data_IF_761450713841
#
_entry.id   IF_761450713841
#
_cell.length_a   1.000
_cell.length_b   1.000
_cell.length_c   1.000
_cell.angle_alpha   90.00
_cell.angle_beta   90.00
_cell.angle_gamma   90.00
#
_symmetry.space_group_name_H-M   'P 1'
#
loop_
_entity.id
_entity.type
_entity.pdbx_description
1 polymer ?
#
# COMPACT_ATOMS: atom_id res chain seq x y z
N UNK A 1 -39.26 1.32 -104.29
CA UNK A 1 -38.16 1.84 -105.11
C UNK A 1 -37.10 2.01 -104.03
N UNK A 2 -35.92 1.42 -104.32
CA UNK A 2 -34.59 1.61 -103.60
C UNK A 2 -34.49 1.66 -101.83
N UNK A 3 -33.35 1.64 -101.43
CA UNK A 3 -32.27 0.72 -101.09
C UNK A 3 -31.30 0.76 -99.93
N UNK A 4 -31.41 -0.04 -99.72
CA UNK A 4 -29.87 0.05 -98.51
C UNK A 4 -28.95 0.92 -97.44
N UNK A 5 -28.66 0.11 -96.37
CA UNK A 5 -28.35 0.37 -95.68
C UNK A 5 -27.63 -0.47 -94.27
N UNK A 6 -26.62 -1.48 -94.41
CA UNK A 6 -25.92 -2.02 -93.44
C UNK A 6 -25.09 -1.06 -92.43
N UNK A 7 -25.01 -0.96 -91.38
CA UNK A 7 -24.37 -0.37 -90.21
C UNK A 7 -23.88 -1.61 -89.49
N UNK A 8 -22.62 -2.26 -89.64
CA UNK A 8 -21.76 -2.88 -88.31
C UNK A 8 -21.48 -2.42 -87.23
N UNK A 9 -21.94 -2.71 -86.03
CA UNK A 9 -21.62 -2.53 -85.09
C UNK A 9 -20.61 -3.28 -84.83
N UNK A 10 -19.37 -2.69 -84.14
CA UNK A 10 -18.12 -2.50 -84.09
C UNK A 10 -18.12 -2.49 -82.31
N UNK A 11 -17.61 -3.18 -81.75
CA UNK A 11 -18.24 -2.81 -79.68
C UNK A 11 -16.63 -2.48 -79.44
N UNK A 12 -16.27 -1.64 -79.20
CA UNK A 12 -14.85 -1.56 -78.42
C UNK A 12 -14.93 -1.13 -77.07
N UNK A 13 -15.44 -2.32 -76.47
CA UNK A 13 -15.76 -2.16 -75.15
C UNK A 13 -15.15 -3.15 -74.08
N UNK A 14 -14.63 -4.80 -74.86
CA UNK A 14 -13.52 -5.23 -74.09
C UNK A 14 -12.12 -5.02 -73.41
N UNK A 15 -11.49 -4.36 -74.15
CA UNK A 15 -10.27 -3.88 -73.34
C UNK A 15 -9.72 -3.07 -72.34
N UNK A 16 -11.06 -2.44 -72.21
CA UNK A 16 -10.99 -1.27 -71.09
C UNK A 16 -11.10 -1.61 -69.98
N UNK A 17 -12.17 -2.87 -69.82
CA UNK A 17 -12.32 -3.13 -68.66
C UNK A 17 -11.52 -4.28 -67.58
N UNK A 18 -10.58 -4.59 -68.64
CA UNK A 18 -9.11 -5.47 -68.17
C UNK A 18 -8.34 -5.01 -67.77
N UNK A 19 -7.70 -3.76 -68.19
CA UNK A 19 -6.86 -2.85 -67.59
C UNK A 19 -7.42 -2.19 -66.21
N UNK A 20 -8.84 -2.05 -65.98
CA UNK A 20 -9.12 -1.50 -64.10
C UNK A 20 -9.18 -2.64 -63.71
N UNK A 21 -9.20 -3.86 -63.88
CA UNK A 21 -9.28 -4.83 -62.79
C UNK A 21 -7.81 -5.08 -62.49
N UNK A 22 -6.67 -4.84 -63.47
CA UNK A 22 -5.59 -5.36 -63.47
C UNK A 22 -4.88 -3.77 -62.08
N UNK A 23 -5.71 -3.00 -61.92
CA UNK A 23 -5.08 -1.93 -61.02
C UNK A 23 -5.54 -2.17 -59.65
N UNK A 24 -6.69 -2.56 -59.68
CA UNK A 24 -7.20 -2.75 -58.11
C UNK A 24 -6.61 -4.07 -56.95
N UNK A 25 -5.55 -4.76 -57.90
CA UNK A 25 -5.00 -5.89 -57.23
C UNK A 25 -3.94 -6.00 -56.88
N UNK A 26 -3.24 -4.32 -56.98
CA UNK A 26 -1.82 -4.10 -56.43
C UNK A 26 -2.09 -2.95 -55.48
N UNK A 27 -3.33 -2.96 -54.00
CA UNK A 27 -2.68 -1.96 -53.19
C UNK A 27 -3.05 -3.09 -52.31
N UNK A 28 -1.42 -4.13 -51.89
CA UNK A 28 -1.70 -4.79 -50.96
C UNK A 28 -1.73 -3.75 -49.58
N UNK A 29 -1.97 -4.32 -48.53
CA UNK A 29 -1.94 -3.02 -47.67
C UNK A 29 -0.27 -3.52 -47.04
N UNK A 30 0.02 -2.15 -46.84
CA UNK A 30 1.22 -1.98 -46.41
C UNK A 30 1.47 -2.37 -45.09
N UNK A 31 2.63 -2.96 -44.40
CA UNK A 31 2.30 -3.49 -43.26
C UNK A 31 1.46 -2.58 -42.43
N UNK A 32 0.73 -2.38 -41.70
CA UNK A 32 0.49 -1.72 -40.55
C UNK A 32 1.50 -1.40 -40.04
N UNK A 33 1.54 0.19 -39.92
CA UNK A 33 3.09 0.13 -38.84
C UNK A 33 2.43 0.05 -37.67
N UNK A 34 2.88 -1.15 -36.78
CA UNK A 34 2.29 -1.75 -35.24
C UNK A 34 2.62 -0.56 -34.49
N UNK A 35 2.25 0.68 -33.68
CA UNK A 35 2.30 1.48 -33.25
C UNK A 35 2.65 0.80 -31.87
N UNK A 36 4.34 0.66 -31.93
CA UNK A 36 4.47 -0.35 -30.73
C UNK A 36 4.03 0.11 -29.11
N UNK A 37 3.39 -1.09 -28.41
CA UNK A 37 2.73 -0.72 -27.91
C UNK A 37 3.69 0.07 -26.65
N UNK A 38 2.88 1.09 -26.12
CA UNK A 38 3.47 2.22 -24.78
C UNK A 38 4.18 1.42 -23.73
N UNK A 39 5.57 1.88 -23.66
CA UNK A 39 6.46 1.11 -22.35
C UNK A 39 5.58 2.22 -21.21
N UNK A 40 5.55 1.41 -20.59
CA UNK A 40 4.80 2.41 -19.09
C UNK A 40 5.78 2.02 -17.99
N UNK A 41 6.44 3.06 -17.37
CA UNK A 41 7.35 3.49 -16.05
C UNK A 41 6.81 3.05 -14.74
N UNK A 42 6.79 2.72 -13.98
CA UNK A 42 5.88 2.56 -12.39
C UNK A 42 7.16 2.30 -11.50
N UNK A 43 7.26 3.29 -10.90
CA UNK A 43 8.17 3.55 -9.35
C UNK A 43 7.68 3.02 -8.30
N UNK A 44 8.59 2.26 -7.58
CA UNK A 44 8.03 1.87 -6.33
C UNK A 44 9.59 2.00 -5.30
N UNK A 45 8.70 2.76 -4.12
CA UNK A 45 9.15 3.18 -3.07
C UNK A 45 9.15 2.64 -1.93
N UNK A 46 9.51 1.17 -1.58
CA UNK A 46 8.71 0.67 -0.34
C UNK A 46 10.09 0.46 0.49
N UNK A 47 9.48 -0.24 1.50
CA UNK A 47 10.41 -0.46 3.02
C UNK A 47 11.31 -1.90 3.05
N UNK A 48 10.83 -2.84 2.48
CA UNK A 48 11.80 -3.78 1.97
C UNK A 48 10.64 -4.76 0.90
N UNK A 49 11.15 -5.65 -0.05
CA UNK A 49 10.55 -6.38 -0.62
C UNK A 49 9.92 -7.62 0.02
N UNK A 50 8.47 -7.26 -0.10
CA UNK A 50 7.67 -8.26 0.84
C UNK A 50 6.30 -8.55 -0.11
N UNK A 51 5.38 -9.25 0.72
CA UNK A 51 4.44 -10.41 -0.17
C UNK A 51 3.39 -9.23 -0.72
N UNK A 52 3.06 -7.81 0.24
CA UNK A 52 2.38 -6.93 -1.05
C UNK A 52 2.99 -6.72 -2.32
N UNK A 53 4.08 -6.82 -2.29
CA UNK A 53 5.27 -6.36 -3.81
C UNK A 53 5.06 -7.37 -4.38
N UNK A 54 5.06 -9.09 -4.08
CA UNK A 54 4.99 -9.76 -4.85
C UNK A 54 3.29 -9.84 -5.62
N UNK A 55 2.41 -9.76 -4.48
CA UNK A 55 1.01 -9.63 -5.22
C UNK A 55 0.32 -8.76 -5.73
N UNK A 56 1.48 -7.64 -5.80
CA UNK A 56 1.40 -6.16 -6.73
C UNK A 56 1.53 -6.53 -7.98
N UNK A 57 2.75 -7.25 -8.23
CA UNK A 57 3.32 -7.63 -10.06
C UNK A 57 3.25 -8.83 -10.70
N UNK A 58 2.45 -9.34 -9.51
CA UNK A 58 1.53 -11.08 -9.88
C UNK A 58 0.54 -10.03 -10.44
N UNK A 59 -0.22 -9.03 -10.14
CA UNK A 59 -1.82 -8.99 -10.48
C UNK A 59 -1.42 -7.99 -11.72
N UNK A 60 -0.02 -7.55 -11.80
CA UNK A 60 0.03 -6.09 -12.88
C UNK A 60 0.19 -7.56 -14.25
N UNK A 61 1.37 -8.61 -14.05
CA UNK A 61 1.23 -9.86 -15.10
C UNK A 61 -0.27 -10.19 -15.24
N UNK A 62 -1.09 -10.18 -14.74
CA UNK A 62 -3.01 -10.88 -14.41
C UNK A 62 -3.12 -10.11 -15.60
N UNK A 63 -2.88 -8.59 -15.36
CA UNK A 63 -3.70 -6.69 -15.86
C UNK A 63 -2.95 -6.74 -17.82
N UNK A 64 -1.95 -7.65 -17.91
CA UNK A 64 -1.60 -7.99 -19.41
C UNK A 64 -0.02 -6.93 -19.22
N UNK A 65 0.46 -6.30 -17.95
CA UNK A 65 1.82 -5.73 -18.00
C UNK A 65 3.09 -6.75 -17.71
N UNK A 66 4.00 -7.05 -18.81
CA UNK A 66 5.06 -7.69 -18.49
C UNK A 66 6.37 -6.75 -18.42
N UNK A 67 7.01 -6.81 -17.46
CA UNK A 67 8.74 -6.06 -17.26
C UNK A 67 9.51 -6.41 -18.67
N UNK A 68 10.12 -5.45 -19.18
CA UNK A 68 10.88 -6.00 -20.12
C UNK A 68 10.05 -5.60 -21.55
N UNK A 69 8.76 -5.74 -21.97
CA UNK A 69 7.75 -5.64 -23.27
C UNK A 69 7.05 -4.37 -22.74
N UNK A 70 6.36 -4.09 -22.01
CA UNK A 70 5.83 -2.70 -22.01
C UNK A 70 5.93 -2.28 -20.50
N UNK A 71 6.15 -2.71 -19.91
CA UNK A 71 6.16 -2.15 -18.36
C UNK A 71 8.17 -2.42 -17.93
N UNK A 72 8.30 -0.85 -17.10
CA UNK A 72 9.73 -1.08 -16.50
C UNK A 72 9.35 -0.93 -15.18
N UNK A 73 9.44 -1.42 -13.70
CA UNK A 73 9.54 -1.58 -12.74
C UNK A 73 11.10 -0.95 -12.30
N UNK A 74 11.06 0.23 -11.72
CA UNK A 74 12.11 0.91 -11.03
C UNK A 74 11.60 0.79 -9.18
N UNK A 75 12.47 -0.38 -8.88
CA UNK A 75 12.13 -0.18 -7.35
C UNK A 75 13.53 0.06 -6.76
N UNK A 76 12.96 0.70 -5.39
CA UNK A 76 13.75 1.25 -4.36
C UNK A 76 13.52 0.97 -3.23
N UNK A 77 14.29 0.47 -1.92
CA UNK A 77 13.98 -0.35 -0.67
C UNK A 77 14.67 0.94 0.39
N UNK A 78 14.37 1.04 1.30
CA UNK A 78 14.49 2.28 2.37
C UNK A 78 15.09 1.24 3.42
N UNK A 79 15.03 -0.38 3.73
CA UNK A 79 15.27 -1.18 4.60
C UNK A 79 14.87 -0.30 5.80
N UNK A 80 13.68 0.34 6.06
CA UNK A 80 12.73 0.57 7.34
C UNK A 80 13.93 2.52 7.74
N UNK A 81 15.05 2.51 7.08
CA UNK A 81 15.87 3.60 7.29
C UNK A 81 15.12 4.90 7.00
N UNK A 82 13.96 6.00 7.70
CA UNK A 82 13.48 6.86 7.11
C UNK A 82 14.29 8.15 6.52
N UNK A 83 15.55 8.17 6.90
CA UNK A 83 16.52 9.12 6.54
C UNK A 83 16.78 9.32 5.08
N UNK A 84 16.78 7.55 4.81
CA UNK A 84 17.45 7.28 3.01
C UNK A 84 16.13 7.40 2.38
N UNK A 85 14.72 7.78 2.15
CA UNK A 85 13.92 7.94 1.82
C UNK A 85 13.80 8.92 0.75
N UNK A 86 14.51 10.44 1.38
CA UNK A 86 14.75 11.74 -0.11
C UNK A 86 15.40 11.21 -0.87
N UNK A 87 16.82 10.56 -0.34
CA UNK A 87 17.48 10.02 -1.59
C UNK A 87 17.06 9.38 -2.71
N UNK A 88 15.99 8.40 -2.30
CA UNK A 88 15.78 7.14 -3.16
C UNK A 88 14.58 8.13 -3.86
N UNK A 89 13.67 8.86 -2.88
CA UNK A 89 12.23 9.15 -3.89
C UNK A 89 12.88 10.17 -4.89
N UNK A 90 13.82 10.84 -4.85
CA UNK A 90 14.96 11.80 -5.63
C UNK A 90 15.43 11.19 -6.95
N UNK A 91 15.63 9.72 -7.00
CA UNK A 91 15.96 8.99 -7.59
C UNK A 91 15.51 8.62 -8.13
N UNK A 92 14.36 8.12 -7.96
CA UNK A 92 12.76 7.32 -8.62
C UNK A 92 11.93 8.54 -9.63
N UNK A 93 12.39 9.88 -9.35
CA UNK A 93 11.53 10.92 -9.98
C UNK A 93 12.43 11.60 -11.32
N UNK A 94 13.82 11.55 -11.06
CA UNK A 94 14.67 11.49 -12.02
C UNK A 94 14.54 10.83 -13.56
N UNK A 95 13.76 9.53 -13.20
CA UNK A 95 13.31 8.72 -14.41
C UNK A 95 11.92 8.70 -14.68
N UNK A 96 11.55 9.87 -14.17
CA UNK A 96 9.97 10.78 -14.74
C UNK A 96 8.78 8.85 -14.74
N UNK A 97 8.50 8.52 -13.48
CA UNK A 97 7.56 7.50 -13.64
C UNK A 97 6.10 8.06 -13.84
N UNK A 98 5.42 6.84 -14.85
CA UNK A 98 4.06 7.44 -15.02
C UNK A 98 3.18 7.32 -13.51
N UNK A 99 3.96 6.39 -12.76
CA UNK A 99 3.01 6.23 -11.53
C UNK A 99 4.14 6.14 -10.34
N UNK A 100 4.21 6.68 -8.93
CA UNK A 100 4.88 6.04 -7.81
C UNK A 100 3.83 5.62 -6.88
N UNK A 101 4.70 4.67 -7.19
CA UNK A 101 3.44 3.26 -5.64
C UNK A 101 4.51 3.45 -4.41
N UNK A 102 4.11 3.22 -3.30
CA UNK A 102 4.60 3.59 -2.23
C UNK A 102 4.22 3.15 -0.52
N UNK A 103 4.67 1.84 -0.02
CA UNK A 103 4.08 1.72 1.35
C UNK A 103 5.11 2.70 2.56
N UNK A 104 5.65 3.42 2.49
CA UNK A 104 6.42 4.13 2.94
C UNK A 104 5.89 5.57 3.23
N UNK A 105 6.41 5.85 4.45
CA UNK A 105 5.76 7.30 5.07
C UNK A 105 6.58 8.64 4.12
N UNK A 106 6.11 9.53 3.18
CA UNK A 106 6.55 10.33 2.28
C UNK A 106 6.05 11.73 2.54
N UNK A 107 7.41 12.85 2.67
CA UNK A 107 7.27 14.10 2.90
C UNK A 107 7.29 14.73 1.73
N UNK A 108 6.22 14.81 1.13
CA UNK A 108 6.07 15.31 -0.52
C UNK A 108 6.31 17.20 -0.46
N UNK A 109 6.25 17.82 0.73
CA UNK A 109 6.73 19.41 0.85
C UNK A 109 7.76 19.67 0.17
N UNK A 110 8.83 18.58 0.00
CA UNK A 110 10.27 18.48 -0.27
C UNK A 110 10.55 18.53 -1.98
N UNK A 111 9.24 17.87 -2.22
CA UNK A 111 9.49 17.55 -4.12
C UNK A 111 9.05 18.67 -4.49
N UNK A 112 10.00 18.86 -5.84
CA UNK A 112 10.04 19.94 -6.91
C UNK A 112 8.88 19.90 -7.18
N UNK A 113 7.68 21.01 -7.13
CA UNK A 113 6.30 20.82 -8.43
C UNK A 113 6.57 20.53 -9.86
N UNK A 114 7.29 20.47 -10.30
CA UNK A 114 7.58 20.17 -11.77
C UNK A 114 7.93 18.72 -11.38
N UNK A 115 8.67 17.83 -10.66
CA UNK A 115 8.89 16.49 -10.65
C UNK A 115 7.44 15.70 -10.21
N UNK A 116 6.38 16.45 -10.12
CA UNK A 116 5.25 15.51 -9.22
C UNK A 116 4.84 14.51 -10.55
N UNK A 117 4.07 13.38 -9.92
CA UNK A 117 3.79 12.08 -10.64
C UNK A 117 2.63 11.61 -9.70
N UNK A 118 1.50 10.77 -10.32
CA UNK A 118 0.87 9.95 -9.59
C UNK A 118 0.77 9.70 -8.89
N UNK A 119 1.17 9.74 -7.74
CA UNK A 119 1.29 8.70 -6.09
C UNK A 119 0.24 7.90 -5.66
N UNK A 120 0.37 6.70 -5.27
CA UNK A 120 -0.14 5.89 -4.98
C UNK A 120 0.57 5.16 -3.74
N UNK A 121 -0.59 5.59 -2.53
CA UNK A 121 0.23 5.33 -0.85
C UNK A 121 -0.54 3.14 -0.47
N UNK A 122 0.08 2.29 -0.12
CA UNK A 122 -0.44 0.92 0.21
C UNK A 122 -0.30 1.15 2.10
N UNK A 123 -0.82 1.45 2.46
CA UNK A 123 -1.12 0.66 3.86
C UNK A 123 -0.53 1.63 5.15
N UNK A 124 0.02 2.57 4.48
CA UNK A 124 0.41 4.20 4.79
C UNK A 124 -0.79 5.16 4.75
N UNK A 125 -0.48 6.00 6.10
CA UNK A 125 -1.27 7.74 6.43
C UNK A 125 -1.25 8.37 4.80
N UNK A 126 -1.73 9.14 3.95
CA UNK A 126 -1.32 10.35 3.40
C UNK A 126 -0.24 10.90 3.58
N UNK A 127 0.28 10.92 2.28
CA UNK A 127 1.84 11.79 2.21
C UNK A 127 1.74 12.68 2.98
N UNK A 128 2.59 13.50 3.61
CA UNK A 128 2.48 14.90 4.08
C UNK A 128 3.10 16.12 3.14
N UNK A 129 2.49 17.10 3.12
CA UNK A 129 2.73 18.21 2.25
C UNK A 129 1.74 17.71 0.61
N UNK A 130 1.15 18.86 0.38
CA UNK A 130 0.72 19.03 -0.97
C UNK A 130 1.50 19.33 -1.89
N UNK A 131 2.03 18.33 -2.89
CA UNK A 131 2.58 19.00 -4.08
C UNK A 131 1.07 18.95 -4.87
N UNK A 132 1.01 20.35 -5.22
CA UNK A 132 0.10 20.82 -5.75
C UNK A 132 -0.41 19.66 -6.86
N UNK A 133 -0.02 19.39 -7.79
CA UNK A 133 0.18 19.00 -8.77
C UNK A 133 0.30 17.41 -8.79
N UNK A 134 0.45 16.65 -7.37
CA UNK A 134 -0.19 15.45 -6.65
C UNK A 134 -1.52 15.16 -6.69
N UNK A 135 -2.50 14.75 -7.74
CA UNK A 135 -3.78 14.00 -7.32
C UNK A 135 -2.90 12.94 -6.85
N UNK A 136 -2.89 13.30 -5.33
CA UNK A 136 -3.19 12.46 -4.04
C UNK A 136 -4.47 11.65 -4.22
N UNK A 137 -4.28 10.21 -5.23
CA UNK A 137 -5.83 9.16 -4.76
C UNK A 137 -5.93 9.85 -3.78
N UNK A 138 -7.07 10.53 -3.27
CA UNK A 138 -7.43 11.29 -1.55
C UNK A 138 -7.88 9.53 -1.14
N UNK A 139 -7.23 8.65 -1.47
CA UNK A 139 -7.55 7.46 -1.49
C UNK A 139 -6.70 6.53 -0.97
N UNK A 140 -5.72 6.53 -0.06
CA UNK A 140 -4.77 5.67 0.34
C UNK A 140 -5.33 4.35 0.98
N UNK A 141 -5.00 3.13 0.28
CA UNK A 141 -5.72 1.81 0.86
C UNK A 141 -4.89 1.86 2.12
N UNK A 142 -5.26 2.99 3.21
CA UNK A 142 -5.60 2.79 4.20
C UNK A 142 -6.39 2.61 5.32
N UNK A 143 -6.38 1.89 6.36
CA UNK A 143 -7.34 2.72 7.32
C UNK A 143 -7.64 3.87 7.99
N UNK A 144 -8.99 4.60 8.62
CA UNK A 144 -8.22 5.49 9.22
C UNK A 144 -7.66 5.67 10.86
N UNK A 145 -7.36 6.50 11.49
CA UNK A 145 -6.75 6.56 12.97
C UNK A 145 -7.77 5.85 13.49
N UNK A 146 -8.96 6.33 13.47
CA UNK A 146 -10.14 5.75 14.26
C UNK A 146 -10.35 4.47 14.02
N UNK A 147 -10.36 3.97 12.93
CA UNK A 147 -9.90 2.07 12.64
C UNK A 147 -9.30 1.71 13.67
N UNK A 148 -7.90 2.09 13.12
CA UNK A 148 -6.28 1.19 13.90
C UNK A 148 -6.87 1.26 15.18
N UNK A 149 -6.92 2.83 15.81
CA UNK A 149 -7.21 2.60 17.37
C UNK A 149 -8.31 1.66 17.75
N UNK A 150 -9.35 1.32 17.25
CA UNK A 150 -10.74 0.95 17.77
C UNK A 150 -10.53 -0.29 17.42
N UNK A 151 -9.28 -1.17 16.85
CA UNK A 151 -9.13 -2.50 16.63
C UNK A 151 -8.12 -2.56 17.46
N UNK A 152 -6.88 -2.12 17.76
CA UNK A 152 -5.84 -2.12 18.96
C UNK A 152 -6.43 -2.47 20.53
N UNK A 153 -7.93 -1.35 20.44
CA UNK A 153 -8.11 -1.05 21.66
C UNK A 153 -9.17 -2.43 21.83
N UNK A 154 -10.17 -2.70 21.12
CA UNK A 154 -10.99 -4.02 21.05
C UNK A 154 -9.62 -5.61 20.96
N UNK A 155 -8.39 -5.70 20.35
CA UNK A 155 -7.70 -6.52 20.76
C UNK A 155 -7.02 -6.60 22.29
N UNK A 156 -6.90 -5.99 22.72
CA UNK A 156 -5.97 -5.13 24.20
C UNK A 156 -6.93 -5.65 25.13
N UNK A 157 -8.58 -5.18 24.75
CA UNK A 157 -9.43 -5.53 25.69
C UNK A 157 -9.83 -7.23 25.56
N UNK A 158 -9.87 -7.60 24.61
CA UNK A 158 -10.27 -9.04 24.43
C UNK A 158 -8.79 -9.71 24.80
N UNK A 159 -7.94 -9.91 24.43
CA UNK A 159 -6.35 -10.11 25.14
C UNK A 159 -6.79 -9.82 26.86
N UNK A 160 -6.80 -9.10 27.28
CA UNK A 160 -6.75 -8.99 28.84
C UNK A 160 -7.89 -8.47 29.27
N UNK A 161 -9.45 -8.86 29.58
CA UNK A 161 -10.32 -8.42 29.73
C UNK A 161 -10.19 -7.07 30.97
N UNK A 162 -9.43 -7.26 31.86
CA UNK A 162 -9.89 -7.11 33.00
C UNK A 162 -8.27 -5.54 32.55
N UNK A 163 -7.98 -5.41 31.63
CA UNK A 163 -6.82 -3.90 31.98
C UNK A 163 -7.51 -2.71 32.04
N UNK A 164 -6.66 -2.00 32.49
CA UNK A 164 -7.18 -1.03 33.03
C UNK A 164 -6.17 0.25 32.54
N UNK A 165 -5.20 -0.18 32.68
CA UNK A 165 -3.58 1.25 31.89
C UNK A 165 -3.53 0.37 30.91
N UNK A 166 -3.43 0.87 29.76
CA UNK A 166 -2.55 0.85 28.80
C UNK A 166 -1.22 1.58 28.49
N UNK A 167 -0.34 1.25 28.21
CA UNK A 167 0.51 2.26 27.81
C UNK A 167 0.87 2.17 25.95
N UNK A 168 1.00 3.12 25.15
CA UNK A 168 0.89 3.33 23.66
C UNK A 168 2.69 3.90 23.35
N UNK A 169 3.38 3.10 22.91
CA UNK A 169 4.62 3.75 22.13
C UNK A 169 4.29 4.16 20.75
N UNK A 170 4.50 5.46 20.44
CA UNK A 170 4.09 6.37 19.24
C UNK A 170 5.15 7.31 18.98
N UNK A 171 4.64 7.69 17.80
CA UNK A 171 6.05 8.87 17.08
C UNK A 171 4.97 9.86 16.83
N UNK A 172 4.98 10.68 17.48
CA UNK A 172 4.73 12.51 17.27
C UNK A 172 4.59 13.59 16.24
N UNK A 173 5.70 13.05 15.56
CA UNK A 173 6.13 13.78 14.25
C UNK A 173 5.17 13.29 13.06
N UNK A 174 4.61 12.48 13.37
CA UNK A 174 3.60 11.78 12.50
C UNK A 174 1.99 12.09 12.70
N UNK A 175 1.12 12.87 11.90
CA UNK A 175 0.13 13.92 12.28
C UNK A 175 -0.86 12.42 12.66
N UNK A 176 -0.70 11.26 11.48
CA UNK A 176 -1.65 9.80 11.70
C UNK A 176 -1.26 9.34 13.05
N UNK A 177 -0.45 9.94 13.60
CA UNK A 177 -0.16 9.02 14.93
C UNK A 177 -1.12 9.69 16.39
N UNK A 178 -0.77 11.36 16.03
CA UNK A 178 -1.28 11.94 16.72
C UNK A 178 -3.30 11.54 16.81
N UNK A 179 -3.60 11.71 15.80
CA UNK A 179 -4.75 11.35 15.78
C UNK A 179 -5.12 10.07 16.01
N UNK A 180 -4.55 9.01 15.78
CA UNK A 180 -4.97 7.77 16.46
C UNK A 180 -4.57 7.58 17.67
N UNK A 181 -3.57 8.53 18.54
CA UNK A 181 -3.97 8.65 19.96
C UNK A 181 -4.84 9.18 20.78
N UNK A 182 -5.70 9.98 19.86
CA UNK A 182 -6.79 10.82 20.24
C UNK A 182 -8.25 9.86 20.56
N UNK A 183 -8.10 9.39 18.78
CA UNK A 183 -8.85 8.12 18.39
C UNK A 183 -9.48 7.12 20.06
N UNK A 184 -8.09 6.22 20.02
CA UNK A 184 -7.95 5.41 20.49
C UNK A 184 -8.14 5.83 22.55
N UNK A 185 -7.58 7.14 22.61
CA UNK A 185 -7.77 7.55 24.29
C UNK A 185 -9.95 8.04 24.56
N UNK A 186 -9.79 8.15 23.55
CA UNK A 186 -11.46 8.66 23.27
C UNK A 186 -12.12 7.47 23.59
N UNK A 187 -11.95 6.23 22.73
CA UNK A 187 -12.54 4.85 22.83
C UNK A 187 -12.18 4.20 23.92
N UNK A 188 -11.10 4.56 24.48
CA UNK A 188 -10.90 3.73 26.25
C UNK A 188 -11.88 4.39 26.84
N UNK A 189 -11.71 6.00 27.13
CA UNK A 189 -12.47 6.60 28.04
C UNK A 189 -13.87 5.69 28.58
N UNK A 190 -15.27 5.70 28.08
CA UNK A 190 -16.13 5.21 28.48
C UNK A 190 -16.01 3.59 28.92
N UNK A 191 -14.92 2.69 28.65
CA UNK A 191 -14.74 2.03 29.50
C UNK A 191 -13.69 1.76 30.93
N UNK A 192 -13.94 3.23 31.37
CA UNK A 192 -12.69 3.22 32.44
C UNK A 192 -10.97 2.91 32.16
N UNK A 193 -10.82 3.11 30.97
CA UNK A 193 -9.57 2.55 30.54
C UNK A 193 -8.26 3.59 30.89
N UNK A 194 -7.57 3.57 31.27
CA UNK A 194 -6.86 4.86 31.29
C UNK A 194 -5.13 4.37 30.12
N UNK A 195 -5.36 5.13 29.14
CA UNK A 195 -4.38 5.47 27.98
C UNK A 195 -3.16 6.43 28.17
N UNK A 196 -1.85 5.84 28.72
CA UNK A 196 -0.82 6.45 28.63
C UNK A 196 0.14 6.50 28.13
N UNK A 197 0.84 7.47 27.32
CA UNK A 197 1.15 7.46 26.17
C UNK A 197 3.00 8.30 26.35
N UNK A 198 3.31 6.91 25.79
CA UNK A 198 5.31 7.68 25.51
C UNK A 198 5.61 7.75 24.15
N UNK A 199 6.06 9.56 24.09
CA UNK A 199 6.15 9.26 22.73
C UNK A 199 7.68 9.16 22.54
N UNK A 200 8.22 8.55 21.20
CA UNK A 200 9.60 8.13 20.91
C UNK A 200 9.89 9.05 19.92
N UNK A 201 9.10 9.97 19.27
CA UNK A 201 10.20 10.92 17.84
C UNK A 201 10.89 11.45 18.32
N UNK A 202 11.42 11.91 19.54
CA UNK A 202 13.32 12.65 20.04
C UNK A 202 14.30 11.28 19.66
N UNK A 203 13.95 10.64 19.39
CA UNK A 203 15.56 9.39 19.25
C UNK A 203 15.34 8.71 20.83
N UNK A 204 14.59 8.56 21.86
CA UNK A 204 14.40 7.93 22.68
C UNK A 204 15.12 7.13 23.02
N UNK A 205 16.04 6.50 24.14
CA UNK A 205 16.66 5.00 23.98
C UNK A 205 16.09 4.56 24.62
N UNK A 206 16.53 3.15 24.60
CA UNK A 206 15.93 1.90 24.90
C UNK A 206 15.39 1.69 26.50
N UNK A 207 16.88 2.15 27.34
CA UNK A 207 16.65 2.41 28.83
C UNK A 207 15.07 3.42 29.25
N UNK A 208 15.25 4.80 28.63
CA UNK A 208 13.89 5.60 28.82
C UNK A 208 12.38 4.67 28.81
N UNK A 209 12.56 4.11 27.17
CA UNK A 209 11.05 3.29 27.24
C UNK A 209 11.04 1.90 28.30
N UNK A 210 11.90 1.65 28.53
CA UNK A 210 11.99 0.63 29.26
C UNK A 210 11.50 0.60 30.75
N UNK A 211 12.06 2.00 31.37
CA UNK A 211 12.03 2.37 32.55
C UNK A 211 10.85 3.39 32.88
N UNK A 212 10.28 3.57 31.67
CA UNK A 212 8.75 3.89 31.29
C UNK A 212 7.70 2.61 31.83
N UNK A 213 8.15 1.62 30.86
CA UNK A 213 7.02 0.59 31.16
C UNK A 213 7.28 0.05 32.83
N UNK A 214 8.35 0.14 33.33
CA UNK A 214 8.69 -0.23 34.53
C UNK A 214 7.86 0.83 35.66
N UNK A 215 8.25 1.85 35.28
CA UNK A 215 7.61 2.70 36.64
C UNK A 215 5.69 2.75 36.20
N UNK A 216 5.67 2.72 35.18
CA UNK A 216 3.64 2.91 34.73
C UNK A 216 3.39 1.33 35.04
N UNK A 217 4.03 0.34 34.99
CA UNK A 217 3.46 -1.14 34.80
C UNK A 217 2.17 -1.10 34.64
N UNK A 218 2.18 -1.22 32.86
CA UNK A 218 0.54 -1.29 32.26
C UNK A 218 0.34 -2.57 32.37
N UNK A 219 -0.73 -2.65 32.42
CA UNK A 219 -1.57 -3.99 31.99
C UNK A 219 -1.09 -4.63 30.55
N UNK A 220 -0.94 -4.18 29.31
CA UNK A 220 -1.69 -4.30 28.02
C UNK A 220 0.00 -3.21 27.55
N UNK A 221 0.86 -3.50 26.85
CA UNK A 221 1.60 -2.61 26.35
C UNK A 221 1.13 -2.60 24.62
N UNK A 222 0.96 -1.29 23.96
CA UNK A 222 0.24 -1.10 22.51
C UNK A 222 1.24 -0.76 21.96
N UNK A 223 2.02 -1.17 21.02
CA UNK A 223 2.72 -0.67 19.96
C UNK A 223 1.94 -0.01 18.82
N UNK A 224 1.93 1.28 18.89
CA UNK A 224 1.46 1.95 17.44
C UNK A 224 1.74 1.79 16.58
N UNK A 225 0.86 2.05 15.54
CA UNK A 225 1.26 2.05 13.74
C UNK A 225 2.78 2.66 13.40
N UNK A 226 3.88 2.41 12.54
CA UNK A 226 4.53 3.04 11.87
C UNK A 226 6.16 3.16 12.63
N UNK A 227 5.89 2.42 14.15
CA UNK A 227 6.80 2.07 15.02
C UNK A 227 8.33 0.98 14.12
N UNK A 228 9.05 1.58 12.95
CA UNK A 228 9.41 1.29 11.52
C UNK A 228 11.14 0.71 12.10
N UNK A 229 11.50 0.45 13.26
CA UNK A 229 12.43 -0.19 13.64
C UNK A 229 12.67 -1.59 13.98
N UNK A 230 12.64 -2.64 13.40
CA UNK A 230 12.23 -4.14 14.05
C UNK A 230 13.27 -4.36 15.57
N UNK A 231 14.63 -3.99 15.02
CA UNK A 231 15.06 -4.34 16.23
C UNK A 231 14.95 -3.81 17.11
N UNK A 232 14.46 -2.75 17.74
CA UNK A 232 14.24 -1.55 18.63
C UNK A 232 12.82 -2.00 19.02
N UNK A 233 11.52 -2.75 18.55
CA UNK A 233 10.34 -3.43 18.63
C UNK A 233 10.71 -4.43 19.38
N UNK A 234 11.34 -5.24 18.53
CA UNK A 234 11.61 -6.55 19.27
C UNK A 234 12.32 -6.68 20.58
N UNK A 235 13.09 -5.47 20.63
CA UNK A 235 13.82 -5.39 22.36
C UNK A 235 13.18 -4.90 23.12
N UNK A 236 11.95 -4.34 22.80
CA UNK A 236 10.68 -3.63 23.90
C UNK A 236 9.82 -4.55 24.25
N UNK A 237 9.63 -5.58 23.04
CA UNK A 237 8.94 -6.26 23.17
C UNK A 237 9.17 -7.58 24.10
N UNK A 238 10.27 -7.61 23.81
CA UNK A 238 11.52 -8.91 24.93
C UNK A 238 11.12 -8.58 25.97
N UNK A 239 11.46 -7.09 26.14
CA UNK A 239 11.03 -6.61 27.75
C UNK A 239 10.36 -6.64 28.64
N UNK A 240 8.62 -6.65 27.40
CA UNK A 240 7.66 -6.20 28.03
C UNK A 240 7.60 -7.79 28.62
N UNK A 241 7.73 -8.80 27.67
CA UNK A 241 7.18 -10.17 28.41
C UNK A 241 8.07 -10.93 29.35
N UNK A 242 9.35 -10.26 29.45
CA UNK A 242 9.72 -10.85 30.97
C UNK A 242 9.69 -9.95 31.82
N UNK A 243 9.08 -8.98 31.53
CA UNK A 243 7.92 -7.87 32.74
C UNK A 243 6.32 -8.89 32.93
N UNK A 244 6.39 -9.42 32.24
CA UNK A 244 4.83 -10.40 31.98
C UNK A 244 3.74 -9.45 31.88
N UNK A 245 4.31 -8.40 31.17
CA UNK A 245 3.05 -7.41 30.24
C UNK A 245 2.76 -8.16 28.73
N UNK A 246 1.49 -8.04 28.42
CA UNK A 246 1.23 -8.50 26.96
C UNK A 246 1.47 -7.60 26.58
N UNK A 247 2.06 -7.50 25.10
CA UNK A 247 1.73 -6.15 24.07
C UNK A 247 1.46 -6.61 22.72
N UNK A 248 0.51 -5.58 21.91
CA UNK A 248 -0.26 -5.46 21.20
C UNK A 248 0.53 -4.91 20.22
N UNK A 249 -0.29 -5.31 18.72
CA UNK A 249 0.60 -4.63 17.70
C UNK A 249 0.07 -4.52 16.19
N UNK A 250 1.44 -4.07 15.07
CA UNK A 250 0.85 -4.55 13.80
C UNK A 250 1.97 -6.07 13.68
N UNK A 251 2.39 -6.25 13.96
CA UNK A 251 3.73 -7.27 13.73
C UNK A 251 4.09 -8.23 14.97
N UNK A 252 3.81 -9.68 13.92
CA UNK A 252 3.70 -10.77 15.21
C UNK A 252 5.22 -10.96 15.53
N UNK A 253 5.88 -11.06 13.90
CA UNK A 253 7.18 -11.49 14.50
C UNK A 253 8.46 -10.65 15.66
N UNK A 254 7.73 -9.84 16.09
CA UNK A 254 8.31 -9.00 17.33
C UNK A 254 7.92 -10.02 18.53
N UNK A 255 6.95 -10.35 18.57
CA UNK A 255 7.06 -11.41 19.82
C UNK A 255 5.69 -10.89 20.31
N UNK A 256 4.40 -9.94 19.81
CA UNK A 256 3.30 -9.57 20.49
C UNK A 256 2.38 -10.43 20.34
N UNK A 257 1.49 -10.25 21.80
CA UNK A 257 0.56 -11.70 21.74
C UNK A 257 -0.73 -11.57 20.64
N UNK A 258 -1.05 -10.19 20.26
CA UNK A 258 -1.61 -10.15 19.21
C UNK A 258 -1.18 -9.66 18.14
N UNK A 259 -1.02 -9.43 17.32
CA UNK A 259 -1.13 -8.72 15.63
C UNK A 259 -2.42 -8.18 15.40
N UNK A 260 -2.81 -7.14 15.45
CA UNK A 260 -3.77 -6.52 13.37
C UNK A 260 -2.66 -5.49 12.71
N UNK A 261 -2.95 -6.51 11.50
CA UNK A 261 -1.58 -6.37 10.40
C UNK A 261 -3.09 -5.90 8.92
N UNK A 262 -3.27 -5.06 8.31
CA UNK A 262 -3.29 -5.46 6.69
C UNK A 262 -3.53 -6.24 6.04
N UNK A 263 -4.15 -7.21 5.71
CA UNK A 263 -3.57 -7.99 4.07
C UNK A 263 -3.21 -7.50 3.09
N UNK A 264 -1.85 -7.44 3.37
CA UNK A 264 -0.81 -6.49 2.57
C UNK A 264 -1.17 -7.37 1.19
N UNK A 265 -1.70 -8.74 0.63
CA UNK A 265 -1.72 -9.31 -0.47
C UNK A 265 -2.77 -8.57 -0.98
N UNK A 266 -3.41 -8.75 -0.74
CA UNK A 266 -5.21 -7.62 -1.07
C UNK A 266 -4.56 -6.78 -1.02
N UNK A 267 -4.14 -5.69 -0.54
CA UNK A 267 -3.80 -4.65 -0.53
C UNK A 267 -2.87 -4.43 -1.69
N UNK A 268 -1.89 -5.09 -2.01
CA UNK A 268 -1.21 -5.01 -3.38
C UNK A 268 -1.79 -5.42 -4.30
N UNK A 269 -2.77 -6.40 -4.83
CA UNK A 269 -3.69 -6.69 -6.02
C UNK A 269 -4.46 -5.28 -6.04
N UNK A 270 -5.09 -4.87 -5.30
CA UNK A 270 -5.72 -3.37 -5.61
C UNK A 270 -4.74 -2.68 -5.95
N UNK A 271 -3.71 -1.96 -5.03
CA UNK A 271 -2.80 -0.95 -5.94
C UNK A 271 -2.47 -1.33 -7.28
N UNK A 272 -2.44 -2.19 -7.54
CA UNK A 272 -1.69 -2.75 -8.99
C UNK A 272 -3.43 -2.44 -9.91
N UNK A 273 -4.61 -2.64 -9.62
CA UNK A 273 -5.27 -2.26 -10.28
C UNK A 273 -5.53 -0.81 -10.05
N UNK A 274 -5.45 -0.16 -9.27
CA UNK A 274 -5.68 1.59 -9.71
C UNK A 274 -4.14 1.81 -10.34
N UNK A 275 -3.08 1.05 -10.71
CA UNK A 275 -1.97 1.71 -11.54
C UNK A 275 -2.66 1.32 -12.55
N UNK A 276 -3.18 0.35 -13.16
CA UNK A 276 -3.64 0.23 -14.78
C UNK A 276 -4.39 0.79 -14.83
N UNK A 277 -5.57 2.01 -13.98
CA UNK A 277 -6.92 2.81 -14.02
C UNK A 277 -5.68 3.64 -14.73
N UNK A 278 -4.46 4.09 -13.72
CA UNK A 278 -3.84 5.58 -13.97
C UNK A 278 -3.28 5.37 -14.99
N UNK A 279 -2.43 4.45 -15.35
CA UNK A 279 -1.83 4.06 -17.06
C UNK A 279 -2.62 3.90 -17.87
N UNK A 280 -4.02 3.69 -17.98
CA UNK A 280 -4.95 3.81 -18.71
C UNK A 280 -5.52 5.40 -18.82
N UNK A 281 -5.11 6.11 -18.33
CA UNK A 281 -5.32 7.90 -18.50
C UNK A 281 -6.75 7.86 -17.29
N UNK A 282 -6.95 7.11 -16.41
CA UNK A 282 -8.12 7.49 -15.32
C UNK A 282 -7.03 8.89 -14.82
N UNK A 283 -7.85 9.83 -14.25
CA UNK A 283 -7.27 10.85 -13.03
C UNK A 283 -7.17 10.39 -12.17
N UNK A 284 -6.50 10.69 -10.88
CA UNK A 284 -6.50 10.10 -9.46
C UNK A 284 -7.33 10.18 -9.13
N UNK A 285 -7.71 11.94 -9.25
CA UNK A 285 -9.12 12.79 -8.29
C UNK A 285 -9.90 11.74 -9.00
N UNK A 286 -10.47 10.53 -9.63
CA UNK A 286 -12.00 9.62 -10.21
C UNK A 286 -11.44 8.60 -9.88
N UNK A 287 -10.61 7.98 -9.30
CA UNK A 287 -10.24 6.69 -8.73
C UNK A 287 -11.30 6.30 -7.30
N UNK A 288 -11.88 5.22 -6.93
CA UNK A 288 -12.83 4.83 -6.56
C UNK A 288 -12.11 5.13 -4.73
N UNK A 289 -12.97 5.66 -3.58
CA UNK A 289 -12.68 5.41 -2.12
C UNK A 289 -12.38 3.87 -1.82
N UNK A 290 -11.07 3.56 -1.63
CA UNK A 290 -11.43 1.71 -1.04
C UNK A 290 -11.03 2.08 0.50
N UNK A 291 -11.48 1.58 1.59
CA UNK A 291 -10.93 1.37 2.65
C UNK A 291 -10.65 0.09 2.40
N UNK A 292 -9.24 -0.28 3.23
CA UNK A 292 -8.88 -1.16 3.56
C UNK A 292 -9.87 -2.22 4.02
N UNK A 293 -10.18 -3.60 3.36
CA UNK A 293 -11.56 -4.07 3.73
C UNK A 293 -11.40 -5.06 4.96
N UNK A 294 -10.22 -5.27 5.66
CA UNK A 294 -9.84 -6.17 6.61
C UNK A 294 -8.69 -6.09 7.34
N UNK A 295 -8.25 -5.90 8.49
CA UNK A 295 -7.26 -6.24 9.46
C UNK A 295 -7.77 -7.94 9.29
N UNK A 296 -6.10 -8.25 9.14
CA UNK A 296 -5.79 -10.06 9.88
C UNK A 296 -4.82 -9.53 11.33
N UNK A 297 -6.12 -10.47 11.58
CA UNK A 297 -5.57 -11.24 13.31
C UNK A 297 -5.28 -12.25 13.46
N UNK A 298 -3.78 -11.76 13.77
CA UNK A 298 -2.84 -12.52 14.05
C UNK A 298 -2.64 -12.94 15.65
N UNK A 299 -3.05 -13.95 16.42
CA UNK A 299 -2.85 -14.50 17.65
C UNK A 299 -1.43 -15.36 17.97
N UNK A 300 -0.27 -14.93 18.85
CA UNK A 300 0.97 -15.72 19.20
C UNK A 300 0.46 -16.58 20.79
N UNK A 301 0.16 -17.89 20.68
CA UNK A 301 -0.23 -18.46 21.93
C UNK A 301 1.32 -18.91 22.65
N UNK A 302 2.51 -19.13 22.06
CA UNK A 302 3.62 -19.10 22.77
C UNK A 302 4.03 -17.60 23.35
N UNK A 303 3.96 -16.84 22.71
CA UNK A 303 4.49 -14.86 23.21
C UNK A 303 3.35 -14.67 24.46
N UNK A 304 1.83 -15.22 24.23
CA UNK A 304 0.65 -15.59 25.60
C UNK A 304 1.73 -16.18 26.76
N UNK A 305 1.59 -17.22 26.44
CA UNK A 305 2.67 -17.85 27.25
C UNK A 305 3.56 -17.58 27.82
N UNK A 306 4.60 -17.14 27.43
CA UNK A 306 5.34 -16.42 27.83
C UNK A 306 5.44 -15.40 28.85
N UNK A 307 4.12 -14.79 28.76
CA UNK A 307 3.65 -13.49 29.82
C UNK A 307 2.61 -14.17 30.85
N UNK A 308 2.56 -15.42 30.35
CA UNK A 308 2.07 -15.65 31.61
C UNK A 308 -0.05 -16.23 31.50
N UNK A 309 -0.23 -15.39 30.34
CA UNK A 309 -1.67 -14.99 29.72
C UNK A 309 -2.11 -16.09 28.91
N UNK A 310 -3.43 -16.57 29.59
CA UNK A 310 -4.50 -17.72 29.38
C UNK A 310 -5.46 -16.76 28.46
N UNK A 311 -5.44 -16.65 26.56
CA UNK A 311 -6.14 -16.00 25.44
C UNK A 311 -7.42 -16.80 25.86
N UNK A 312 -8.94 -16.33 26.23
CA UNK A 312 -10.22 -16.36 25.94
C UNK A 312 -10.12 -17.00 24.31
N UNK A 313 -10.68 -18.16 25.11
CA UNK A 313 -11.61 -18.40 23.43
C UNK A 313 -12.21 -17.63 22.34
N UNK A 314 -12.68 -16.84 22.81
CA UNK A 314 -13.61 -15.23 22.09
C UNK A 314 -12.74 -15.06 21.31
N UNK A 315 -11.24 -15.07 21.66
CA UNK A 315 -10.18 -14.22 21.14
C UNK A 315 -9.28 -14.95 19.83
N UNK A 316 -9.29 -15.85 20.13
CA UNK A 316 -8.88 -17.33 19.08
C UNK A 316 -9.92 -17.77 18.27
N UNK A 317 -11.19 -18.12 18.35
CA UNK A 317 -12.08 -18.24 17.47
C UNK A 317 -11.55 -16.90 16.65
N UNK A 318 -11.57 -15.68 16.48
CA UNK A 318 -12.01 -14.29 15.46
C UNK A 318 -10.28 -13.92 15.07
N UNK A 319 -9.55 -15.03 15.81
CA UNK A 319 -8.52 -15.13 14.88
C UNK A 319 -8.12 -15.13 13.46
N UNK A 320 -7.48 -14.74 12.67
CA UNK A 320 -7.41 -15.50 10.87
C UNK A 320 -6.23 -16.37 10.98
N UNK A 321 -5.41 -16.35 11.83
CA UNK A 321 -4.04 -17.25 12.62
C UNK A 321 -4.09 -17.13 13.72
N UNK A 322 -3.68 -18.58 14.04
CA UNK A 322 -2.82 -18.67 15.65
C UNK A 322 -1.51 -19.65 15.31
N UNK A 323 -1.38 -18.69 15.99
CA UNK A 323 0.51 -19.18 15.68
C UNK A 323 0.62 -20.37 17.15
N UNK A 324 0.91 -21.58 17.36
CA UNK A 324 1.47 -22.63 18.49
C UNK A 324 2.68 -22.37 19.07
#
# INVERSE_FOLDING_TARGET
>A
MTLKGVLSFRRPGALRALLILFALALVAPGPSAQTAAPVFRVAILGADPTQVWDAFERRLRDLGYAEGRNLVLERRWSQGYADRVPGLLADLLKVKPAVLVTDTFLRTDRIDPAQCVPLLAIGVAEPYGACPIFPVARRSLTASAKEVSATHLRLALAAVPSARRLLVLTNSKLAFLIDYVKELQAAAQPGGVAVEVFDVSDGSSLAEVTGTITRQAPDVLILGPAFDQPQVRRQIVGYAARSRIPAIGSHVADGVVVAANYDWVDLGRRAAGFVDQLLKGTRPADLPATAPTKFEVIVDRRAARAVGLTLPASLLSRADQVLE
#
